data_IF_298682509629
#
_entry.id   IF_298682509629
#
_cell.length_a   1.000
_cell.length_b   1.000
_cell.length_c   1.000
_cell.angle_alpha   90.00
_cell.angle_beta   90.00
_cell.angle_gamma   90.00
#
_symmetry.space_group_name_H-M   'P 1'
#
loop_
_entity.id
_entity.type
_entity.pdbx_description
1 polymer ?
#
# COMPACT_ATOMS: atom_id res chain seq x y z
N UNK A 1 -0.11 -13.38 17.74
CA UNK A 1 0.78 -13.34 16.98
C UNK A 1 0.50 -12.42 15.93
N UNK A 2 -0.81 -12.24 15.59
CA UNK A 2 -1.65 -11.86 13.87
C UNK A 2 -1.66 -9.96 14.60
N UNK A 3 -2.06 -10.11 15.52
CA UNK A 3 -2.07 -8.79 16.36
C UNK A 3 -0.90 -7.64 15.42
N UNK A 4 0.03 -8.43 16.41
CA UNK A 4 1.06 -7.31 15.90
C UNK A 4 1.48 -6.97 14.65
N UNK A 5 1.11 -7.91 13.50
CA UNK A 5 1.09 -7.47 12.02
C UNK A 5 -0.36 -6.71 11.56
N UNK A 6 -1.18 -6.84 12.19
CA UNK A 6 -2.57 -6.18 12.01
C UNK A 6 -2.23 -4.69 12.57
N UNK A 7 -1.75 -4.13 13.56
CA UNK A 7 -1.01 -3.36 13.87
C UNK A 7 -0.49 -2.21 12.88
N UNK A 8 0.81 -3.00 12.54
CA UNK A 8 1.80 -2.24 11.25
C UNK A 8 1.09 -2.25 9.72
N UNK A 9 0.31 -3.15 9.51
CA UNK A 9 -0.52 -2.99 8.29
C UNK A 9 -1.51 -1.87 8.45
N UNK A 10 -2.01 -1.16 9.47
CA UNK A 10 -2.77 -0.28 9.79
C UNK A 10 -2.34 0.88 10.06
N UNK A 11 -0.79 0.52 10.32
CA UNK A 11 -0.19 1.93 10.29
C UNK A 11 0.30 2.24 9.01
N UNK A 12 0.43 1.43 8.37
CA UNK A 12 0.84 1.64 6.90
C UNK A 12 -0.30 1.71 6.02
N UNK A 13 -1.14 1.55 6.46
CA UNK A 13 -2.70 1.98 4.97
C UNK A 13 -2.83 2.82 5.79
N UNK A 14 -3.02 3.91 6.96
CA UNK A 14 -3.04 5.28 7.71
C UNK A 14 -2.03 6.27 6.72
N UNK A 15 -0.99 5.33 6.78
CA UNK A 15 0.22 6.72 6.00
C UNK A 15 0.35 6.33 4.90
N UNK A 16 -0.51 5.31 4.11
CA UNK A 16 -0.62 5.52 2.92
C UNK A 16 -1.77 6.68 2.39
N UNK A 17 -3.05 6.35 2.94
CA UNK A 17 -3.90 7.59 3.12
C UNK A 17 -3.93 8.72 3.13
N UNK A 18 -3.17 8.71 4.19
CA UNK A 18 -2.56 10.42 4.45
C UNK A 18 -1.85 11.05 3.21
N UNK A 19 -0.67 10.14 2.99
CA UNK A 19 0.16 10.85 1.56
C UNK A 19 -0.99 11.38 0.71
N UNK A 20 -2.10 9.94 0.14
CA UNK A 20 -2.95 10.67 -0.61
C UNK A 20 -3.58 11.55 -0.51
N UNK A 21 -4.11 11.76 0.49
CA UNK A 21 -5.15 12.67 0.54
C UNK A 21 -4.22 14.12 0.84
N UNK A 22 -3.39 14.31 1.56
CA UNK A 22 -2.33 15.33 1.42
C UNK A 22 -1.72 15.81 0.07
N UNK A 23 -1.67 15.10 -0.78
CA UNK A 23 -0.93 15.44 -2.02
C UNK A 23 -2.42 15.95 -2.77
N UNK A 24 -3.58 15.13 -2.39
CA UNK A 24 -4.87 15.45 -3.29
C UNK A 24 -5.13 17.27 -2.77
N UNK A 25 -4.95 17.24 -1.56
CA UNK A 25 -5.81 18.87 -0.88
C UNK A 25 -4.76 19.90 -1.31
N UNK A 26 -2.99 19.63 -1.48
CA UNK A 26 -2.60 20.72 -2.03
C UNK A 26 -2.44 20.18 -3.61
N UNK A 27 -3.04 19.81 -4.60
CA UNK A 27 -3.20 19.98 -6.04
C UNK A 27 -1.99 19.14 -6.86
N UNK A 28 -1.38 18.20 -5.85
CA UNK A 28 0.16 17.75 -6.73
C UNK A 28 -0.82 16.40 -7.65
N UNK A 29 -1.90 15.63 -6.44
CA UNK A 29 -2.94 14.79 -7.22
C UNK A 29 -3.99 15.02 -7.55
N UNK A 30 -4.78 14.22 -8.85
CA UNK A 30 -5.73 14.19 -9.30
C UNK A 30 -6.55 13.46 -9.32
N UNK A 31 -6.48 12.33 -8.25
CA UNK A 31 -6.90 10.76 -8.50
C UNK A 31 -8.86 10.88 -8.36
N UNK A 32 -9.07 12.04 -7.87
CA UNK A 32 -10.50 12.27 -7.53
C UNK A 32 -10.61 11.41 -6.03
N UNK A 33 -9.49 11.19 -5.61
CA UNK A 33 -9.74 10.03 -4.38
C UNK A 33 -10.64 11.03 -3.28
N UNK A 34 -11.97 10.34 -3.04
CA UNK A 34 -12.91 11.00 -1.82
C UNK A 34 -12.45 10.18 -0.25
N UNK A 35 -12.24 10.74 0.56
CA UNK A 35 -11.75 10.03 1.38
C UNK A 35 -13.08 9.90 2.61
N UNK A 36 -14.31 9.43 1.89
CA UNK A 36 -15.23 9.63 3.34
C UNK A 36 -15.05 8.58 3.84
N UNK A 37 -15.47 8.63 5.81
CA UNK A 37 -15.39 7.72 6.44
C UNK A 37 -15.54 6.47 6.00
N UNK A 38 -16.51 5.71 5.26
CA UNK A 38 -17.08 4.96 4.58
C UNK A 38 -15.25 3.86 3.82
N UNK A 39 -15.16 5.24 3.28
CA UNK A 39 -14.18 4.99 2.05
C UNK A 39 -12.84 4.51 2.90
N UNK A 40 -12.40 5.22 3.80
CA UNK A 40 -11.23 5.40 4.88
C UNK A 40 -11.30 4.08 5.47
N UNK A 41 -12.53 3.72 6.04
CA UNK A 41 -12.70 2.14 6.54
C UNK A 41 -12.12 1.20 5.30
N UNK A 42 -12.82 1.00 4.51
CA UNK A 42 -13.24 0.15 3.11
C UNK A 42 -11.11 0.18 2.63
N UNK A 43 -10.70 1.21 2.78
CA UNK A 43 -9.35 1.63 2.40
C UNK A 43 -8.35 0.75 3.99
N UNK A 44 -8.38 1.26 4.50
CA UNK A 44 -7.83 0.20 5.92
C UNK A 44 -8.30 -1.34 5.63
N UNK A 45 -9.57 -2.32 5.34
CA UNK A 45 -9.76 -3.37 5.40
C UNK A 45 -9.07 -3.96 3.95
N UNK A 46 -8.52 -3.11 3.01
CA UNK A 46 -7.89 -3.73 1.71
C UNK A 46 -6.60 -3.67 2.29
N UNK A 47 -6.08 -2.58 2.97
CA UNK A 47 -4.29 -2.70 3.62
C UNK A 47 -4.39 -3.62 4.43
N UNK A 48 -4.97 -4.21 5.16
CA UNK A 48 -5.32 -5.64 6.60
C UNK A 48 -4.88 -6.64 5.01
N UNK A 49 -5.84 -6.79 3.87
CA UNK A 49 -5.88 -8.01 3.29
C UNK A 49 -4.68 -8.26 2.65
N UNK A 50 -4.57 -7.16 1.91
CA UNK A 50 -2.54 -6.85 1.21
C UNK A 50 -1.44 -7.26 1.86
N UNK A 51 -1.90 -6.79 3.22
CA UNK A 51 -0.66 -6.98 4.42
C UNK A 51 -0.54 -8.57 4.85
N UNK A 52 -1.98 -9.21 4.60
CA UNK A 52 -1.89 -10.73 5.20
C UNK A 52 -1.23 -11.47 3.81
N UNK A 53 -1.63 -11.31 2.47
CA UNK A 53 -1.27 -11.81 1.10
C UNK A 53 0.31 -11.79 1.19
N UNK A 54 0.72 -10.44 1.53
CA UNK A 54 2.21 -10.20 1.57
C UNK A 54 2.91 -10.81 2.45
N UNK A 55 2.34 -11.23 4.27
CA UNK A 55 2.81 -12.23 4.55
C UNK A 55 2.65 -13.73 4.28
N UNK A 56 1.95 -13.84 3.52
CA UNK A 56 1.88 -15.52 3.67
C UNK A 56 3.06 -15.93 2.44
N UNK A 57 3.24 -14.39 1.01
CA UNK A 57 3.91 -14.80 0.22
C UNK A 57 5.78 -14.91 0.99
N UNK A 58 5.62 -14.15 1.87
CA UNK A 58 6.85 -14.18 2.77
C UNK A 58 7.38 -14.84 3.19
N UNK A 59 6.09 -15.55 3.83
CA UNK A 59 6.57 -16.86 4.62
C UNK A 59 7.24 -17.73 3.57
N UNK A 60 5.85 -18.20 2.38
CA UNK A 60 6.07 -19.37 1.95
C UNK A 60 7.01 -19.54 0.91
N UNK A 61 8.08 -18.42 0.73
CA UNK A 61 8.92 -18.59 -0.09
C UNK A 61 10.26 -17.80 0.26
N UNK A 62 10.68 -17.97 1.79
CA UNK A 62 11.31 -17.27 2.88
C UNK A 62 12.27 -16.50 2.17
N UNK A 63 11.64 -15.01 1.56
CA UNK A 63 11.84 -13.97 1.12
C UNK A 63 13.55 -13.57 1.90
N UNK A 64 13.29 -13.63 3.35
CA UNK A 64 14.69 -13.22 3.80
C UNK A 64 16.02 -13.75 3.14
N UNK A 65 16.18 -15.17 3.50
CA UNK A 65 17.05 -15.80 2.92
C UNK A 65 17.66 -15.99 1.18
N UNK A 66 16.93 -15.05 0.14
CA UNK A 66 16.78 -15.31 -0.64
C UNK A 66 16.59 -14.08 -2.10
N UNK A 67 15.80 -12.89 -1.27
CA UNK A 67 15.29 -11.74 -1.75
C UNK A 67 16.08 -10.75 -1.18
N UNK A 68 16.69 -9.65 -1.80
CA UNK A 68 16.72 -8.42 -0.67
C UNK A 68 15.44 -7.74 -0.53
N UNK A 69 15.22 -7.40 0.65
CA UNK A 69 13.72 -7.30 1.09
C UNK A 69 13.36 -6.05 0.96
N UNK A 70 14.23 -4.88 0.30
CA UNK A 70 14.36 -3.59 -0.10
C UNK A 70 13.62 -3.48 -1.43
N UNK A 71 14.47 -4.40 -2.32
CA UNK A 71 13.97 -4.97 -3.61
C UNK A 71 12.56 -5.65 -3.56
N UNK A 72 11.98 -6.82 -2.82
CA UNK A 72 10.91 -7.05 -2.46
C UNK A 72 10.14 -5.68 -2.26
N UNK A 73 10.19 -5.53 -1.32
CA UNK A 73 8.94 -4.10 -0.69
C UNK A 73 8.41 -3.03 -1.92
N UNK A 74 9.69 -2.89 -2.91
CA UNK A 74 9.25 -1.84 -3.68
C UNK A 74 8.65 -2.33 -4.81
N UNK A 75 9.05 -3.84 -5.39
CA UNK A 75 8.29 -4.59 -6.25
C UNK A 75 6.69 -4.82 -6.06
N UNK A 76 6.49 -5.34 -4.13
CA UNK A 76 5.12 -5.52 -4.30
C UNK A 76 4.64 -4.08 -3.84
N UNK A 77 5.47 -2.93 -3.73
CA UNK A 77 4.12 -1.74 -3.56
C UNK A 77 4.01 -1.53 -5.10
N UNK A 78 4.70 -1.77 -6.22
CA UNK A 78 4.56 -1.40 -7.28
C UNK A 78 3.41 -2.22 -8.16
N UNK A 79 3.20 -3.25 -7.57
CA UNK A 79 2.22 -4.64 -8.07
C UNK A 79 1.07 -4.04 -7.38
N UNK A 80 1.15 -3.70 -6.00
CA UNK A 80 -0.30 -3.14 -5.33
C UNK A 80 -0.90 -2.31 -5.57
N UNK A 81 0.09 -1.46 -6.47
CA UNK A 81 -0.77 0.14 -7.06
C UNK A 81 -0.95 -0.26 -8.10
N UNK A 82 -0.28 -0.99 -9.13
CA UNK A 82 -1.41 -1.54 -10.23
C UNK A 82 -2.59 -2.25 -9.82
N UNK A 83 -2.33 -2.77 -9.53
CA UNK A 83 -3.78 -3.83 -9.17
C UNK A 83 -4.81 -2.84 -8.74
N UNK A 84 -4.60 -2.23 -7.36
CA UNK A 84 -5.50 -1.72 -6.61
C UNK A 84 -6.01 -0.14 -7.28
N UNK A 85 -5.10 0.36 -8.06
CA UNK A 85 -5.52 1.65 -9.18
C UNK A 85 -6.44 1.22 -10.12
N UNK A 86 -6.05 -0.21 -10.67
CA UNK A 86 -6.99 -0.29 -11.73
C UNK A 86 -8.03 -1.08 -11.74
N UNK A 87 -8.64 -1.64 -10.45
CA UNK A 87 -10.20 -1.85 -10.19
C UNK A 87 -11.00 -0.47 -9.20
N UNK A 88 -10.35 -0.14 -8.74
CA UNK A 88 -10.50 1.11 -7.88
C UNK A 88 -11.11 2.53 -9.48
N UNK A 89 -10.52 2.32 -10.19
CA UNK A 89 -10.47 3.46 -11.65
C UNK A 89 -11.16 2.96 -12.60
N UNK A 90 -11.93 1.20 -12.65
CA UNK A 90 -12.44 0.51 -13.57
C UNK A 90 -14.12 0.74 -12.83
N UNK A 91 -13.92 0.82 -11.14
CA UNK A 91 -14.97 1.25 -10.67
C UNK A 91 -15.74 2.45 -10.27
N UNK A 92 -14.97 3.40 -11.29
CA UNK A 92 -15.03 5.07 -11.04
C UNK A 92 -15.12 5.68 -9.79
N UNK A 93 -14.17 5.00 -9.18
CA UNK A 93 -13.85 5.44 -7.80
C UNK A 93 -12.50 6.47 -7.68
N UNK A 94 -12.16 6.52 -8.46
CA UNK A 94 -10.69 7.15 -8.57
C UNK A 94 -10.16 7.52 -9.97
N UNK A 95 -9.70 8.65 -10.63
CA UNK A 95 -9.19 8.78 -12.16
C UNK A 95 -8.00 7.71 -12.39
N UNK A 96 -7.81 7.37 -12.94
CA UNK A 96 -6.51 6.26 -13.76
C UNK A 96 -5.32 7.50 -13.42
N UNK A 97 -4.28 6.61 -12.87
CA UNK A 97 -3.47 7.50 -12.39
C UNK A 97 -2.47 8.19 -13.64
N UNK A 98 -2.13 6.86 -14.58
CA UNK A 98 -1.43 7.51 -15.85
C UNK A 98 -2.54 7.99 -16.73
N UNK A 99 -3.64 8.64 -16.85
CA UNK A 99 -4.09 9.99 -17.17
C UNK A 99 -4.12 11.28 -16.65
N UNK A 100 -3.64 11.30 -15.43
CA UNK A 100 -3.62 12.27 -14.58
C UNK A 100 -2.09 12.95 -14.28
N UNK A 101 -1.30 12.69 -15.12
CA UNK A 101 -0.14 13.23 -15.50
C UNK A 101 1.03 12.75 -14.33
N UNK A 102 1.94 12.96 -14.70
CA UNK A 102 3.39 12.72 -13.91
C UNK A 102 3.10 12.66 -12.40
N UNK A 103 2.97 13.79 -11.81
CA UNK A 103 2.91 13.96 -10.23
C UNK A 103 1.87 13.04 -9.53
N UNK A 104 0.13 13.19 -10.54
CA UNK A 104 -0.07 11.91 -10.18
C UNK A 104 0.50 10.53 -9.81
N UNK A 105 0.85 9.96 -10.53
CA UNK A 105 1.87 8.80 -10.69
C UNK A 105 2.46 8.67 -9.45
N UNK A 106 3.91 9.25 -9.48
CA UNK A 106 4.25 9.95 -8.73
C UNK A 106 4.51 9.62 -7.23
N UNK A 107 3.46 10.58 -6.98
CA UNK A 107 2.64 10.83 -5.83
C UNK A 107 1.86 9.57 -5.24
N UNK A 108 0.95 8.72 -6.41
CA UNK A 108 0.17 7.70 -5.44
C UNK A 108 1.25 6.62 -5.47
N UNK A 109 2.30 6.30 -6.44
CA UNK A 109 3.35 5.07 -6.55
C UNK A 109 3.91 5.04 -4.56
N UNK A 110 4.72 6.82 -4.82
CA UNK A 110 5.20 6.60 -3.69
C UNK A 110 4.31 6.17 -2.17
N UNK A 111 3.25 6.40 -2.36
CA UNK A 111 2.05 5.94 -1.23
C UNK A 111 2.26 4.51 -1.05
N UNK A 112 2.08 3.90 -2.38
CA UNK A 112 2.18 2.50 -2.11
C UNK A 112 3.26 1.93 -1.96
N UNK A 113 3.98 2.36 -2.35
CA UNK A 113 5.85 1.80 -2.27
C UNK A 113 6.03 2.00 -0.21
N UNK A 114 5.78 3.17 0.04
CA UNK A 114 5.94 3.10 1.72
C UNK A 114 5.22 2.38 2.27
N UNK A 115 3.83 1.89 1.69
CA UNK A 115 2.60 1.22 2.33
C UNK A 115 3.78 -0.34 2.79
N UNK A 116 3.80 -0.31 1.58
CA UNK A 116 4.45 -2.30 1.18
C UNK A 116 5.89 -2.29 1.81
N UNK A 117 6.75 -1.20 2.17
CA UNK A 117 7.53 -0.72 2.94
C UNK A 117 7.13 -1.36 4.51
N UNK A 118 6.33 -0.44 4.74
CA UNK A 118 5.98 -0.72 6.04
C UNK A 118 5.24 -2.10 6.64
N UNK A 119 4.91 -2.68 5.58
CA UNK A 119 3.99 -3.60 5.86
C UNK A 119 5.25 -5.09 5.81
N UNK A 120 6.26 -4.86 4.99
CA UNK A 120 7.44 -6.03 4.58
C UNK A 120 8.34 -5.98 5.97
N UNK A 121 8.72 -4.71 6.38
CA UNK A 121 9.37 -4.40 7.65
C UNK A 121 8.86 -4.87 8.55
N UNK A 122 7.48 -5.33 8.96
CA UNK A 122 6.78 -5.43 10.33
C UNK A 122 7.08 -6.79 9.98
N UNK A 123 6.61 -7.71 9.04
CA UNK A 123 6.72 -9.04 8.76
C UNK A 123 7.83 -9.26 9.75
N UNK A 124 8.59 -9.07 8.66
CA UNK A 124 10.25 -9.00 8.92
C UNK A 124 10.43 -8.96 10.44
N UNK A 125 10.36 -7.95 10.90
CA UNK A 125 10.42 -7.66 12.31
C UNK A 125 10.23 -8.80 13.36
N UNK A 126 8.49 -8.57 13.08
CA UNK A 126 7.95 -10.24 13.62
C UNK A 126 7.76 -11.58 13.95
N UNK A 127 8.54 -11.69 11.91
CA UNK A 127 8.43 -13.31 11.95
C UNK A 127 9.79 -14.01 12.09
N UNK A 128 11.26 -12.84 11.71
CA UNK A 128 12.51 -13.27 11.84
C UNK A 128 13.27 -12.97 13.06
N UNK A 129 13.15 -11.70 13.23
CA UNK A 129 14.12 -11.25 14.51
C UNK A 129 13.12 -11.03 15.73
N UNK A 130 13.76 -12.65 16.09
CA UNK A 130 13.42 -12.71 17.68
C UNK A 130 13.52 -12.01 18.61
#
# INVERSE_FOLDING_TARGET
>A
MYLKFSMGFLIASIIQALIIIVTETIGISNLGAKFTIMQLLTHVLVGQIIGFILLFIMKKFKVEGKINIWIFAVISGVVTWFIILSINSTIGKVNPPWTQGFLTVFSSLTAFILFSVIVTFTIKRYTYLK
#
